data_IF_146654511368
#
_entry.id   IF_146654511368
#
_cell.length_a   1.000
_cell.length_b   1.000
_cell.length_c   1.000
_cell.angle_alpha   90.00
_cell.angle_beta   90.00
_cell.angle_gamma   90.00
#
_symmetry.space_group_name_H-M   'P 1'
#
loop_
_entity.id
_entity.type
_entity.pdbx_description
1 polymer ?
#
# COMPACT_ATOMS: atom_id res chain seq x y z
N UNK A 1 -10.03 2.14 -14.84
CA UNK A 1 -9.97 2.20 -13.91
C UNK A 1 -11.71 1.47 -14.05
N UNK A 2 -12.03 1.56 -15.06
CA UNK A 2 -13.67 1.17 -15.52
C UNK A 2 -13.65 -0.77 -15.19
N UNK A 3 -12.41 -0.89 -16.00
CA UNK A 3 -11.95 -2.05 -15.90
C UNK A 3 -11.34 -2.89 -14.71
N UNK A 4 -10.78 -1.85 -13.79
CA UNK A 4 -10.84 -2.78 -12.17
C UNK A 4 -12.07 -2.38 -11.45
N UNK A 5 -12.95 -1.79 -12.05
CA UNK A 5 -14.29 -1.90 -11.21
C UNK A 5 -15.19 -3.37 -11.28
N UNK A 6 -15.40 -3.41 -13.00
CA UNK A 6 -15.76 -4.39 -13.33
C UNK A 6 -15.02 -6.04 -13.13
N UNK A 7 -14.14 -5.77 -12.45
CA UNK A 7 -13.08 -6.86 -11.82
C UNK A 7 -13.64 -6.90 -10.16
N UNK A 8 -13.87 -6.10 -9.95
CA UNK A 8 -13.90 -6.32 -8.43
C UNK A 8 -15.36 -6.36 -7.66
N UNK A 9 -15.93 -6.09 -9.11
CA UNK A 9 -17.32 -6.57 -8.57
C UNK A 9 -17.66 -7.87 -8.78
N UNK A 10 -16.65 -8.69 -9.49
CA UNK A 10 -16.68 -10.56 -9.93
C UNK A 10 -16.14 -11.11 -8.82
N UNK A 11 -15.30 -10.48 -8.17
CA UNK A 11 -14.09 -11.42 -7.33
C UNK A 11 -13.56 -10.28 -6.37
N UNK A 12 -12.80 -11.29 -4.85
CA UNK A 12 -12.20 -10.52 -4.71
C UNK A 12 -10.75 -10.24 -4.73
N UNK A 13 -10.37 -9.34 -4.60
CA UNK A 13 -9.14 -8.82 -5.03
C UNK A 13 -8.31 -7.81 -4.46
N UNK A 14 -6.55 -7.99 -4.22
CA UNK A 14 -5.63 -7.41 -3.99
C UNK A 14 -4.92 -6.64 -5.03
N UNK A 15 -5.17 -5.35 -4.87
CA UNK A 15 -4.13 -4.26 -5.24
C UNK A 15 -3.66 -3.48 -4.99
N UNK A 16 -2.34 -3.48 -5.88
CA UNK A 16 -1.36 -2.94 -5.35
C UNK A 16 -0.87 -1.67 -6.37
N UNK A 17 -0.68 -0.50 -5.51
CA UNK A 17 -0.30 0.70 -6.45
C UNK A 17 -1.58 1.37 -7.49
N UNK A 18 -1.29 1.89 -8.43
CA UNK A 18 -1.81 2.62 -9.52
C UNK A 18 -3.09 3.23 -9.11
N UNK A 19 -2.76 4.05 -8.15
CA UNK A 19 -4.37 4.64 -7.56
C UNK A 19 -5.82 3.97 -7.07
N UNK A 20 -5.61 2.78 -6.73
CA UNK A 20 -6.63 1.89 -7.09
C UNK A 20 -7.62 2.20 -6.05
N UNK A 21 -6.74 2.92 -4.51
CA UNK A 21 -7.09 3.42 -3.40
C UNK A 21 -8.24 4.59 -3.70
N UNK A 22 -8.25 5.51 -4.77
CA UNK A 22 -8.99 6.55 -5.12
C UNK A 22 -9.96 6.10 -6.12
N UNK A 23 -9.57 5.52 -7.12
CA UNK A 23 -10.89 4.90 -8.24
C UNK A 23 -11.58 4.36 -7.14
N UNK A 24 -11.55 3.45 -6.22
CA UNK A 24 -12.53 2.47 -5.42
C UNK A 24 -13.18 3.14 -4.28
N UNK A 25 -12.63 4.33 -4.17
CA UNK A 25 -12.81 5.28 -2.63
C UNK A 25 -14.13 5.20 -2.21
N UNK A 26 -15.33 5.38 -3.07
CA UNK A 26 -16.54 5.07 -2.81
C UNK A 26 -17.23 3.79 -2.72
N UNK A 27 -16.43 2.95 -2.73
CA UNK A 27 -17.44 1.51 -2.67
C UNK A 27 -16.95 0.90 -1.45
N UNK A 28 -18.00 0.70 -0.68
CA UNK A 28 -18.68 0.24 0.32
C UNK A 28 -17.96 -0.98 0.72
N UNK A 29 -17.33 -1.74 -0.22
CA UNK A 29 -16.87 -3.22 0.15
C UNK A 29 -14.95 -3.13 0.04
N UNK A 30 -14.73 -2.10 0.03
CA UNK A 30 -13.06 -1.92 -0.10
C UNK A 30 -12.37 -1.12 1.09
N UNK A 31 -11.13 -2.06 1.35
CA UNK A 31 -10.90 -1.48 2.29
C UNK A 31 -8.65 -1.38 1.99
N UNK A 32 -8.41 0.29 2.10
CA UNK A 32 -7.73 0.81 1.49
C UNK A 32 -6.37 0.73 2.70
N UNK A 33 -5.22 0.44 2.47
CA UNK A 33 -4.00 0.37 3.68
C UNK A 33 -2.95 1.11 2.99
N UNK A 34 -2.54 1.88 3.79
CA UNK A 34 -0.66 2.45 3.58
C UNK A 34 -0.14 1.87 4.26
N UNK A 35 0.88 1.00 3.93
CA UNK A 35 1.93 0.41 4.65
C UNK A 35 3.35 1.08 4.46
N UNK A 36 4.04 1.94 5.99
CA UNK A 36 5.47 2.18 5.60
C UNK A 36 6.25 1.99 6.60
N UNK A 37 7.70 2.57 6.77
CA UNK A 37 8.37 2.38 7.33
C UNK A 37 9.50 3.63 7.18
N UNK A 38 10.10 3.72 8.57
CA UNK A 38 11.09 4.86 8.59
C UNK A 38 12.14 4.88 7.51
N UNK A 39 12.62 5.54 6.67
CA UNK A 39 13.51 5.99 5.88
C UNK A 39 14.71 5.30 5.81
N UNK A 40 15.39 5.03 6.95
CA UNK A 40 16.61 4.08 7.12
C UNK A 40 16.42 2.88 7.16
N UNK A 41 15.21 2.13 7.83
CA UNK A 41 14.95 0.48 7.39
C UNK A 41 14.46 0.22 6.29
N UNK A 42 13.97 1.01 5.91
CA UNK A 42 13.88 1.45 3.96
C UNK A 42 15.55 1.04 3.48
N UNK A 43 16.19 1.59 3.29
CA UNK A 43 17.24 1.31 3.15
C UNK A 43 17.79 -0.13 3.37
N UNK A 44 18.26 -0.04 4.54
CA UNK A 44 18.54 -1.46 4.67
C UNK A 44 17.86 -2.37 3.98
N UNK A 45 16.28 -2.46 4.14
CA UNK A 45 15.60 -3.75 3.67
C UNK A 45 16.27 -3.68 2.23
N UNK A 46 16.11 -2.60 1.47
CA UNK A 46 16.57 -2.79 -0.18
C UNK A 46 17.82 -3.31 -0.17
N UNK A 47 19.19 -2.85 0.62
CA UNK A 47 20.33 -3.65 0.35
C UNK A 47 20.31 -4.66 0.84
N UNK A 48 19.29 -5.30 1.44
CA UNK A 48 19.80 -7.02 2.00
C UNK A 48 18.48 -7.51 0.50
N UNK A 49 17.53 -6.96 0.11
CA UNK A 49 16.54 -7.37 -1.28
C UNK A 49 17.59 -7.84 -2.31
N UNK A 50 18.22 -6.54 -2.38
CA UNK A 50 18.84 -6.91 -3.90
C UNK A 50 20.59 -6.82 -3.51
N UNK A 51 21.06 -7.20 -2.63
CA UNK A 51 22.14 -7.19 -2.59
C UNK A 51 23.32 -5.84 -3.25
N UNK A 52 22.74 -4.59 -2.63
CA UNK A 52 23.45 -3.44 -3.25
C UNK A 52 23.90 -2.88 -2.48
N UNK A 53 24.57 -1.52 -2.20
CA UNK A 53 25.35 -0.75 -1.12
C UNK A 53 24.22 -0.21 -1.09
N UNK A 54 24.85 1.02 -0.08
CA UNK A 54 23.70 2.08 0.68
C UNK A 54 23.28 3.24 -0.21
N UNK A 55 24.22 3.06 -1.16
CA UNK A 55 24.35 4.75 -1.88
C UNK A 55 23.00 3.96 -3.71
N UNK A 56 23.09 2.99 -3.43
CA UNK A 56 22.63 2.24 -4.55
C UNK A 56 20.67 2.12 -3.95
N UNK A 57 20.97 1.62 -2.82
CA UNK A 57 19.52 1.72 -2.26
C UNK A 57 19.15 3.12 -2.16
N UNK A 58 19.51 4.02 -1.56
CA UNK A 58 19.22 5.67 -1.47
C UNK A 58 18.40 5.96 -2.76
N UNK A 59 19.33 5.86 -4.30
CA UNK A 59 18.78 6.27 -5.33
C UNK A 59 17.81 5.32 -5.71
N UNK A 60 18.09 4.51 -5.78
CA UNK A 60 16.30 3.27 -5.91
C UNK A 60 15.47 3.98 -5.34
N UNK A 61 15.02 4.13 -3.86
CA UNK A 61 13.85 4.59 -3.01
C UNK A 61 13.58 5.77 -3.30
N UNK A 62 14.71 6.72 -3.31
CA UNK A 62 13.96 8.23 -3.49
C UNK A 62 13.30 8.23 -5.55
N UNK A 63 14.17 7.23 -5.82
CA UNK A 63 13.57 7.10 -7.30
C UNK A 63 12.07 6.60 -7.60
N UNK A 64 12.33 5.36 -7.02
CA UNK A 64 10.83 5.22 -6.90
C UNK A 64 9.35 5.78 -6.18
N UNK A 65 9.90 6.34 -5.24
CA UNK A 65 9.25 7.10 -4.46
C UNK A 65 8.56 8.32 -4.97
N UNK A 66 9.48 9.13 -5.64
CA UNK A 66 9.05 10.29 -6.54
C UNK A 66 8.34 9.94 -7.51
N UNK A 67 8.32 8.35 -8.12
CA UNK A 67 7.91 8.24 -9.61
C UNK A 67 6.13 7.74 -8.80
N UNK A 68 6.14 7.27 -7.65
CA UNK A 68 4.43 6.79 -6.97
C UNK A 68 4.07 8.28 -6.32
N UNK A 69 4.70 8.91 -6.19
CA UNK A 69 4.09 10.40 -5.66
C UNK A 69 3.50 11.18 -6.56
N UNK A 70 4.39 11.06 -7.70
CA UNK A 70 4.10 11.72 -9.26
C UNK A 70 3.11 11.31 -10.23
N UNK A 71 3.21 10.10 -9.63
CA UNK A 71 2.26 8.95 -10.87
C UNK A 71 0.48 9.62 -9.94
N UNK A 72 0.83 9.21 -8.58
CA UNK A 72 -0.38 9.64 -7.56
C UNK A 72 -1.38 10.87 -7.53
N UNK A 73 -0.17 11.97 -7.84
CA UNK A 73 -1.05 12.76 -7.71
C UNK A 73 -0.79 13.46 -9.30
N UNK A 74 -0.69 13.55 -10.14
CA UNK A 74 -1.11 13.21 -11.72
C UNK A 74 -2.68 12.64 -11.91
N UNK A 75 -2.97 10.94 -11.35
CA UNK A 75 -4.50 10.94 -11.66
C UNK A 75 -4.99 11.45 -10.75
N UNK A 76 -5.06 11.58 -9.17
CA UNK A 76 -5.87 11.97 -8.25
C UNK A 76 -6.19 13.02 -7.54
N UNK A 77 -4.89 13.96 -8.29
CA UNK A 77 -4.89 15.33 -7.19
C UNK A 77 -4.60 15.94 -5.90
N UNK A 78 -4.22 14.71 -5.36
CA UNK A 78 -3.90 14.35 -3.81
C UNK A 78 -2.60 13.83 -3.52
N UNK A 79 -2.09 14.09 -2.39
CA UNK A 79 -0.89 13.39 -2.19
C UNK A 79 -0.83 12.46 -1.43
N UNK A 80 0.05 11.00 -1.93
CA UNK A 80 0.35 10.15 -2.25
C UNK A 80 0.40 9.12 -0.12
N UNK A 81 1.18 10.26 0.23
CA UNK A 81 1.74 10.07 1.65
C UNK A 81 0.56 9.90 3.04
N UNK A 82 -0.53 11.00 2.46
CA UNK A 82 -1.39 11.38 3.27
C UNK A 82 -2.65 10.30 3.79
N UNK A 83 -2.67 10.08 5.01
CA UNK A 83 -3.41 9.38 6.17
C UNK A 83 -4.73 9.25 5.58
N UNK A 84 -5.16 10.72 5.26
CA UNK A 84 -7.07 10.60 4.79
C UNK A 84 -6.75 9.74 3.76
N UNK A 85 -6.27 9.74 2.83
CA UNK A 85 -6.40 9.09 1.75
C UNK A 85 -6.58 6.99 1.98
N UNK A 86 -6.25 6.77 3.00
CA UNK A 86 -6.64 5.28 3.92
C UNK A 86 -7.32 4.96 5.22
N UNK A 87 -7.91 3.89 4.78
CA UNK A 87 -8.73 3.16 6.34
C UNK A 87 -7.83 2.86 7.25
N UNK A 88 -6.43 2.24 6.70
CA UNK A 88 -5.30 2.05 7.48
C UNK A 88 -3.93 2.41 7.31
N UNK A 89 -3.45 2.60 7.88
CA UNK A 89 -1.75 2.99 8.18
C UNK A 89 -1.08 2.12 8.90
N UNK A 90 -0.10 1.78 8.47
CA UNK A 90 1.15 0.59 9.45
C UNK A 90 2.00 0.99 8.80
N UNK A 91 2.97 0.62 10.24
CA UNK A 91 4.53 1.08 10.25
C UNK A 91 5.02 0.14 10.44
N UNK A 92 5.61 -0.86 9.09
CA UNK A 92 6.17 -1.96 8.93
C UNK A 92 7.61 -2.34 9.51
N UNK A 93 8.02 -1.59 10.24
CA UNK A 93 9.32 -1.75 11.35
C UNK A 93 9.04 -1.61 12.59
N UNK A 94 7.85 -1.17 12.46
CA UNK A 94 7.55 -0.54 14.47
C UNK A 94 6.42 -2.53 14.77
N UNK A 95 6.06 -2.72 13.75
CA UNK A 95 4.93 -3.92 13.56
C UNK A 95 5.90 -5.64 13.40
N UNK A 96 6.21 -5.07 12.63
CA UNK A 96 6.87 -6.16 11.46
C UNK A 96 6.09 -6.54 10.33
N UNK A 97 6.46 -6.58 9.05
CA UNK A 97 5.99 -7.68 7.79
C UNK A 97 5.12 -8.68 8.09
N UNK A 98 4.90 -9.64 8.49
CA UNK A 98 4.19 -10.46 8.74
C UNK A 98 3.22 -9.84 10.16
N UNK A 99 3.30 -9.19 11.13
CA UNK A 99 2.09 -8.70 12.10
C UNK A 99 1.60 -7.95 11.21
N UNK A 100 1.91 -7.26 10.38
CA UNK A 100 0.87 -6.49 9.24
C UNK A 100 0.12 -7.08 8.80
N UNK A 101 0.18 -7.80 8.07
CA UNK A 101 -0.70 -8.59 7.35
C UNK A 101 -1.41 -9.15 8.43
N UNK A 102 -1.14 -9.63 9.75
CA UNK A 102 -2.45 -10.20 10.84
C UNK A 102 -2.93 -9.15 11.14
N UNK A 103 -2.86 -7.83 10.93
CA UNK A 103 -3.59 -6.79 11.59
C UNK A 103 -4.44 -6.07 10.36
N UNK A 104 -3.99 -6.52 8.84
CA UNK A 104 -5.10 -6.31 7.44
C UNK A 104 -5.75 -7.53 7.73
N UNK A 105 -5.92 -8.28 8.20
CA UNK A 105 -7.00 -9.48 7.84
C UNK A 105 -7.75 -9.43 9.04
N UNK A 106 -7.68 -8.74 10.07
CA UNK A 106 -8.35 -8.58 11.56
C UNK A 106 -9.33 -7.39 11.04
N UNK A 107 -8.17 -6.42 10.49
CA UNK A 107 -9.50 -5.30 9.72
C UNK A 107 -10.55 -5.67 9.12
N UNK A 108 -9.97 -6.78 7.87
CA UNK A 108 -10.56 -7.18 6.64
C UNK A 108 -12.24 -7.56 7.66
N UNK A 109 -12.29 -8.55 8.75
CA UNK A 109 -12.91 -9.83 9.30
C UNK A 109 -14.05 -8.35 10.12
N UNK A 110 -13.57 -7.09 10.72
CA UNK A 110 -14.03 -6.52 11.85
C UNK A 110 -14.99 -5.59 10.25
N UNK A 111 -14.18 -4.56 9.37
CA UNK A 111 -15.07 -4.33 8.28
C UNK A 111 -16.28 -4.81 7.71
N UNK A 112 -16.16 -6.04 7.15
CA UNK A 112 -16.86 -6.84 6.22
C UNK A 112 -17.74 -7.61 6.48
N UNK A 113 -17.25 -8.40 8.15
CA UNK A 113 -17.81 -9.70 8.75
C UNK A 113 -17.55 -11.18 8.24
N UNK A 114 -16.59 -11.35 7.54
CA UNK A 114 -15.69 -12.14 6.75
C UNK A 114 -14.40 -12.74 7.13
N UNK A 115 -13.93 -13.91 7.25
CA UNK A 115 -12.94 -14.57 7.67
C UNK A 115 -11.94 -14.69 6.63
N UNK A 116 -10.03 -14.02 6.68
CA UNK A 116 -9.97 -14.29 5.48
C UNK A 116 -9.15 -15.31 4.81
N UNK A 117 -9.43 -15.82 3.64
CA UNK A 117 -8.80 -17.27 3.20
C UNK A 117 -7.20 -17.11 3.60
N UNK A 118 -6.69 -18.28 3.91
CA UNK A 118 -5.27 -18.41 4.01
C UNK A 118 -4.64 -18.51 3.55
#
# INVERSE_FOLDING_TARGET
>A
AKVLRELLNEESYICVGRAADFVLKDKPNVLTVYIDAPYEDRIEREMKRQGIGRSQAIHYIDKLDHYRESYYKYHTGRQWKRVENYDLCLDSAAIGLDNCVEVIKKVIELKFGAKCPR
#
